data_IF_826522613177
#
_entry.id   IF_826522613177
#
_cell.length_a   1.000
_cell.length_b   1.000
_cell.length_c   1.000
_cell.angle_alpha   90.00
_cell.angle_beta   90.00
_cell.angle_gamma   90.00
#
_symmetry.space_group_name_H-M   'P 1'
#
loop_
_entity.id
_entity.type
_entity.pdbx_description
1 polymer ?
#
# COMPACT_ATOMS: atom_id res chain seq x y z
N UNK A 1 71.25 7.46 -36.76
CA UNK A 1 70.61 8.59 -36.31
C UNK A 1 69.47 7.93 -35.66
N UNK A 2 69.24 8.91 -34.19
CA UNK A 2 68.21 8.29 -33.27
C UNK A 2 67.56 10.03 -33.42
N UNK A 3 66.15 9.27 -33.44
CA UNK A 3 64.90 10.68 -33.25
C UNK A 3 64.05 9.96 -32.07
N UNK A 4 64.53 11.18 -30.56
CA UNK A 4 63.75 10.64 -29.99
C UNK A 4 62.40 12.12 -29.71
N UNK A 5 61.25 11.76 -30.09
CA UNK A 5 59.73 12.10 -30.31
C UNK A 5 59.77 12.76 -28.57
N UNK A 6 59.25 13.88 -28.64
CA UNK A 6 58.56 14.42 -27.40
C UNK A 6 57.31 14.73 -27.13
N UNK A 7 56.82 14.00 -26.69
CA UNK A 7 55.38 14.16 -26.57
C UNK A 7 55.20 15.17 -25.30
N UNK A 8 54.70 16.22 -25.98
CA UNK A 8 53.85 17.30 -24.38
C UNK A 8 52.65 17.21 -24.52
N UNK A 9 52.58 16.65 -22.91
CA UNK A 9 51.62 16.61 -21.85
C UNK A 9 50.66 18.25 -21.58
N UNK A 10 49.90 18.52 -22.20
CA UNK A 10 48.84 19.67 -21.95
C UNK A 10 47.86 19.30 -20.75
N UNK A 11 48.65 19.75 -19.92
CA UNK A 11 47.55 20.08 -18.32
C UNK A 11 46.30 20.68 -18.44
N UNK A 12 45.36 19.97 -18.95
CA UNK A 12 44.07 20.79 -18.47
C UNK A 12 43.24 20.95 -17.59
N UNK A 13 43.45 22.08 -16.84
CA UNK A 13 42.79 22.36 -15.14
C UNK A 13 41.78 22.68 -15.49
N UNK A 14 41.19 21.47 -14.96
CA UNK A 14 39.84 21.32 -14.77
C UNK A 14 39.26 22.50 -13.32
N UNK A 15 38.96 23.42 -14.12
CA UNK A 15 38.50 24.44 -12.96
C UNK A 15 36.62 23.96 -12.16
N UNK A 16 37.33 23.33 -11.26
CA UNK A 16 35.56 22.65 -10.36
C UNK A 16 35.11 23.78 -9.69
N UNK A 17 33.81 24.50 -10.54
CA UNK A 17 33.19 24.98 -9.76
C UNK A 17 32.21 24.51 -8.86
N UNK A 18 32.77 24.53 -7.82
CA UNK A 18 31.59 23.90 -6.58
C UNK A 18 30.60 25.56 -6.07
N UNK A 19 29.90 25.26 -6.49
CA UNK A 19 28.46 25.64 -6.19
C UNK A 19 28.36 24.71 -5.10
N UNK A 20 28.82 25.72 -3.61
CA UNK A 20 28.09 24.86 -2.32
C UNK A 20 26.57 25.10 -2.66
N UNK A 21 26.07 23.73 -2.83
CA UNK A 21 24.44 24.18 -2.23
C UNK A 21 24.76 23.70 -0.94
N UNK A 22 23.88 24.45 -0.39
CA UNK A 22 23.75 24.54 0.70
C UNK A 22 22.49 23.34 1.42
N UNK A 23 22.96 22.97 2.33
CA UNK A 23 22.80 21.05 2.53
C UNK A 23 21.27 21.81 2.97
N UNK A 24 20.12 21.07 2.50
CA UNK A 24 19.01 21.10 2.14
C UNK A 24 18.64 21.63 4.19
N UNK A 25 17.90 22.50 4.74
CA UNK A 25 17.69 22.32 6.19
C UNK A 25 16.65 21.24 6.64
N UNK A 26 17.59 20.34 7.03
CA UNK A 26 16.65 19.49 7.30
C UNK A 26 16.07 19.57 8.64
N UNK A 27 15.00 19.45 8.79
CA UNK A 27 14.46 19.38 10.32
C UNK A 27 14.39 18.85 10.86
N UNK A 28 15.05 19.25 12.51
CA UNK A 28 15.56 18.04 13.16
C UNK A 28 14.63 16.78 13.74
N UNK A 29 15.52 15.84 12.88
CA UNK A 29 14.46 14.58 12.57
C UNK A 29 14.68 13.78 13.85
N UNK A 30 13.59 13.30 14.91
CA UNK A 30 13.76 12.07 15.55
C UNK A 30 14.49 11.07 14.90
N UNK A 31 15.22 10.79 15.57
CA UNK A 31 16.08 9.35 14.98
C UNK A 31 15.08 8.49 14.79
N UNK A 32 15.23 7.74 13.60
CA UNK A 32 14.61 6.21 13.70
C UNK A 32 14.92 5.25 15.18
N UNK A 33 13.54 4.86 15.29
CA UNK A 33 13.69 4.09 16.41
C UNK A 33 14.50 2.66 16.42
N UNK A 34 15.06 2.37 17.40
CA UNK A 34 16.93 1.65 17.42
C UNK A 34 15.92 -0.31 17.30
N UNK A 35 16.91 -0.44 16.43
CA UNK A 35 16.14 -1.93 15.90
C UNK A 35 16.93 -2.65 15.41
N UNK A 36 16.90 -4.26 15.66
CA UNK A 36 17.74 -5.32 14.94
C UNK A 36 16.74 -5.92 13.39
N UNK A 37 17.30 -5.65 12.67
CA UNK A 37 16.86 -5.80 11.35
C UNK A 37 17.82 -7.10 10.72
N UNK A 38 16.56 -7.29 10.22
CA UNK A 38 17.36 -8.71 8.95
C UNK A 38 16.18 -8.76 7.98
N UNK A 39 16.53 -9.67 6.97
CA UNK A 39 15.26 -9.44 5.88
C UNK A 39 15.49 -11.40 5.77
N UNK A 40 14.26 -11.48 4.64
CA UNK A 40 13.95 -12.86 4.13
C UNK A 40 13.25 -12.75 2.99
N UNK A 41 13.32 -13.74 2.23
CA UNK A 41 12.48 -13.94 0.77
C UNK A 41 11.44 -15.45 1.17
N UNK A 42 10.11 -14.94 0.24
CA UNK A 42 8.64 -15.74 1.23
C UNK A 42 8.24 -16.03 -0.18
N UNK A 43 7.75 -17.22 -0.31
CA UNK A 43 6.77 -17.35 -1.47
C UNK A 43 7.75 -17.95 -2.50
N UNK A 44 7.35 -17.89 -3.61
CA UNK A 44 7.84 -18.29 -5.32
C UNK A 44 8.41 -19.98 -5.48
N UNK A 45 8.11 -19.76 -6.75
CA UNK A 45 8.96 -21.19 -7.21
C UNK A 45 10.36 -21.51 -8.44
N UNK A 46 10.29 -22.65 -8.34
CA UNK A 46 11.54 -22.61 -9.60
C UNK A 46 10.64 -22.91 -10.79
N UNK A 47 10.85 -22.48 -11.77
CA UNK A 47 9.93 -22.34 -12.78
C UNK A 47 11.12 -22.95 -14.10
N UNK A 48 10.59 -23.59 -15.11
CA UNK A 48 11.21 -23.70 -16.63
C UNK A 48 11.57 -22.15 -17.27
N UNK A 49 12.95 -21.87 -17.41
CA UNK A 49 13.01 -20.75 -18.28
C UNK A 49 12.54 -20.74 -20.17
N UNK A 50 12.44 -22.07 -20.40
CA UNK A 50 12.41 -22.59 -21.86
C UNK A 50 13.55 -23.03 -22.49
N UNK A 51 14.77 -22.92 -21.91
CA UNK A 51 15.67 -23.46 -22.23
C UNK A 51 16.39 -24.60 -22.24
N UNK A 52 15.66 -25.19 -20.59
CA UNK A 52 15.99 -26.68 -20.37
C UNK A 52 16.84 -25.84 -18.91
N UNK A 53 16.87 -24.62 -18.16
CA UNK A 53 16.83 -24.55 -17.23
C UNK A 53 15.66 -24.37 -16.40
N UNK A 54 16.04 -23.91 -14.85
CA UNK A 54 15.09 -23.39 -13.79
C UNK A 54 15.42 -21.71 -13.72
N UNK A 55 14.24 -20.73 -12.94
CA UNK A 55 14.83 -19.95 -12.71
C UNK A 55 13.75 -19.80 -11.45
N UNK A 56 14.02 -19.18 -10.13
CA UNK A 56 13.43 -18.57 -9.43
C UNK A 56 12.34 -17.18 -9.23
N UNK A 57 10.82 -18.10 -9.09
CA UNK A 57 10.25 -16.51 -9.18
C UNK A 57 8.84 -16.42 -8.63
N UNK A 58 8.89 -15.04 -8.31
CA UNK A 58 7.81 -14.68 -7.29
C UNK A 58 7.40 -14.50 -6.18
N UNK A 59 8.75 -14.57 -5.86
CA UNK A 59 9.06 -14.42 -4.64
C UNK A 59 8.94 -12.96 -3.84
N UNK A 60 8.70 -12.68 -2.91
CA UNK A 60 8.54 -11.21 -2.12
C UNK A 60 9.59 -11.58 -1.00
N UNK A 61 10.36 -9.81 -0.96
CA UNK A 61 11.62 -9.44 -0.18
C UNK A 61 10.46 -9.24 0.92
N UNK A 62 10.97 -9.17 2.21
CA UNK A 62 9.81 -9.40 3.72
C UNK A 62 11.99 -8.39 4.73
N UNK A 63 11.33 -7.37 5.11
CA UNK A 63 12.54 -6.79 5.90
C UNK A 63 12.00 -7.40 7.65
N UNK A 64 12.66 -7.74 8.49
CA UNK A 64 12.10 -7.71 9.73
C UNK A 64 12.73 -6.75 10.76
N UNK A 65 12.22 -6.05 11.29
CA UNK A 65 12.78 -5.19 12.50
C UNK A 65 12.15 -5.35 13.81
N UNK A 66 13.14 -5.54 14.59
CA UNK A 66 12.60 -5.73 16.02
C UNK A 66 13.36 -4.89 16.87
N UNK A 67 12.34 -4.33 18.17
CA UNK A 67 12.55 -3.55 18.87
C UNK A 67 13.63 -3.55 19.80
N UNK A 68 14.87 -2.73 19.46
CA UNK A 68 16.28 -3.37 20.57
C UNK A 68 15.95 -3.15 21.87
N UNK A 69 14.70 -2.33 22.26
CA UNK A 69 14.00 -2.59 23.76
C UNK A 69 13.52 -3.97 24.06
N UNK A 70 13.57 -5.05 23.24
CA UNK A 70 12.56 -5.95 22.99
C UNK A 70 11.30 -6.19 22.16
N UNK A 71 10.64 -6.75 22.15
CA UNK A 71 8.74 -7.33 21.90
C UNK A 71 8.37 -7.25 23.06
N UNK A 72 7.47 -6.01 23.16
CA UNK A 72 6.11 -6.66 24.23
C UNK A 72 4.51 -6.82 23.87
N UNK A 73 4.51 -6.46 22.35
CA UNK A 73 3.02 -6.80 21.77
C UNK A 73 3.48 -8.47 21.40
N UNK A 74 1.90 -8.74 21.84
CA UNK A 74 2.20 -10.14 21.37
C UNK A 74 1.97 -10.93 19.71
N UNK A 75 1.01 -9.48 18.72
CA UNK A 75 0.57 -9.83 17.69
C UNK A 75 2.02 -8.92 16.61
N UNK A 76 2.68 -9.78 15.52
CA UNK A 76 3.60 -8.52 14.72
C UNK A 76 2.63 -8.11 13.85
N UNK A 77 3.63 -7.20 13.46
CA UNK A 77 2.28 -6.50 12.08
C UNK A 77 3.34 -6.62 10.90
N UNK A 78 2.32 -6.36 9.37
CA UNK A 78 2.74 -6.90 8.34
C UNK A 78 2.73 -5.46 7.27
N UNK A 79 3.10 -4.76 6.92
CA UNK A 79 3.22 -3.68 6.28
C UNK A 79 3.53 -3.45 4.94
N UNK A 80 1.99 -3.43 3.71
CA UNK A 80 2.01 -3.63 2.63
C UNK A 80 1.76 -2.46 1.79
N UNK A 81 2.90 -1.78 1.08
CA UNK A 81 2.62 -0.92 0.31
C UNK A 81 1.53 -0.50 -0.99
N UNK A 82 1.63 0.68 -1.71
CA UNK A 82 0.31 0.60 -2.22
C UNK A 82 1.29 0.50 -3.88
N UNK A 83 0.51 0.90 -5.38
CA UNK A 83 0.96 0.89 -6.10
C UNK A 83 2.06 1.85 -6.37
N UNK A 84 2.79 1.05 -7.49
CA UNK A 84 4.21 1.78 -8.34
C UNK A 84 4.83 2.61 -6.74
N UNK A 85 5.18 1.39 -5.40
CA UNK A 85 6.00 1.91 -4.27
C UNK A 85 6.24 0.84 -4.07
N UNK A 86 7.50 1.11 -2.76
CA UNK A 86 7.82 0.01 -1.86
C UNK A 86 7.61 0.25 -0.20
N UNK A 87 8.40 -1.12 0.14
CA UNK A 87 8.12 -0.61 2.00
C UNK A 87 8.76 0.23 2.35
N UNK A 88 9.90 0.98 1.80
CA UNK A 88 10.88 2.27 1.84
C UNK A 88 9.54 3.48 2.32
N UNK A 89 8.17 3.48 2.31
CA UNK A 89 7.45 4.02 2.37
C UNK A 89 7.04 4.20 3.82
N UNK A 90 7.25 3.27 4.61
CA UNK A 90 7.17 3.05 6.17
C UNK A 90 8.37 3.49 6.70
N UNK A 91 9.57 3.54 6.08
CA UNK A 91 10.61 3.98 6.90
C UNK A 91 10.65 5.38 7.27
N UNK A 92 10.50 5.64 6.24
CA UNK A 92 10.77 7.36 6.23
C UNK A 92 9.64 8.11 5.44
N UNK A 93 8.81 9.37 6.52
CA UNK A 93 8.62 10.65 5.24
C UNK A 93 9.13 10.96 4.08
N UNK A 94 8.60 11.49 3.39
CA UNK A 94 9.36 12.74 2.09
C UNK A 94 9.91 13.97 2.33
N UNK A 95 9.59 14.73 3.92
CA UNK A 95 9.68 15.30 4.39
C UNK A 95 11.04 15.11 5.37
N UNK A 96 11.31 14.26 5.92
CA UNK A 96 12.47 13.56 6.40
C UNK A 96 12.49 13.27 7.72
N UNK A 97 10.86 13.30 8.06
CA UNK A 97 10.01 12.41 9.13
C UNK A 97 10.10 10.99 9.38
N UNK A 98 9.97 10.81 10.70
CA UNK A 98 9.78 8.77 10.84
C UNK A 98 8.61 8.20 9.93
N UNK A 99 8.67 7.42 9.45
CA UNK A 99 7.55 6.58 9.03
C UNK A 99 6.77 5.19 10.53
N UNK A 100 6.00 5.25 10.35
CA UNK A 100 5.32 4.26 11.21
C UNK A 100 5.91 2.94 11.32
N UNK A 101 6.83 2.43 10.80
CA UNK A 101 7.82 1.61 10.94
C UNK A 101 8.46 1.59 12.16
N UNK A 102 9.23 2.82 12.50
CA UNK A 102 9.88 3.37 13.67
C UNK A 102 8.77 3.54 14.71
N UNK A 103 7.33 4.36 14.10
CA UNK A 103 6.09 4.64 15.37
C UNK A 103 6.07 3.17 15.87
N UNK A 104 5.71 1.94 15.25
CA UNK A 104 5.39 0.65 15.60
C UNK A 104 6.25 -0.11 16.37
N UNK A 105 7.55 -0.03 16.23
CA UNK A 105 8.81 -0.40 16.98
C UNK A 105 9.09 0.59 18.16
N UNK A 106 8.31 2.07 18.34
CA UNK A 106 8.48 2.18 19.61
C UNK A 106 7.31 1.95 20.51
N UNK A 107 6.58 1.42 19.99
CA UNK A 107 5.18 0.66 20.37
C UNK A 107 5.34 -0.28 20.93
N UNK A 108 6.40 -1.28 20.62
CA UNK A 108 7.04 -2.80 21.07
C UNK A 108 6.51 -3.62 20.04
N UNK A 109 5.97 -3.24 18.73
CA UNK A 109 5.97 -4.12 17.49
C UNK A 109 6.85 -4.91 16.85
N UNK A 110 6.79 -6.25 16.76
CA UNK A 110 7.69 -6.68 15.86
C UNK A 110 7.39 -6.23 14.00
N UNK A 111 8.04 -5.92 13.47
CA UNK A 111 7.50 -5.32 12.37
C UNK A 111 8.07 -5.48 10.97
N UNK A 112 7.09 -6.61 9.80
CA UNK A 112 7.56 -6.86 9.08
C UNK A 112 7.12 -5.75 7.88
N UNK A 113 7.95 -5.05 7.18
CA UNK A 113 7.77 -4.11 5.50
C UNK A 113 8.28 -5.55 4.71
N UNK A 114 7.07 -5.37 3.71
CA UNK A 114 7.17 -6.41 2.67
C UNK A 114 7.18 -4.96 1.42
N UNK A 115 8.20 -5.98 0.05
CA UNK A 115 8.05 -5.44 -0.97
C UNK A 115 7.34 -6.51 -1.62
N UNK A 116 5.94 -5.84 -2.54
CA UNK A 116 5.11 -6.72 -3.05
C UNK A 116 5.96 -7.79 -4.18
N UNK A 117 5.94 -8.97 -4.57
CA UNK A 117 6.18 -9.44 -6.05
C UNK A 117 6.33 -8.57 -7.26
N UNK A 118 7.30 -8.86 -7.75
CA UNK A 118 7.78 -7.63 -8.62
C UNK A 118 7.98 -6.15 -8.30
N UNK A 119 8.23 -5.82 -7.07
CA UNK A 119 8.44 -4.90 -6.54
C UNK A 119 9.86 -4.59 -5.92
N UNK A 120 10.37 -2.59 -6.02
CA UNK A 120 11.68 -2.79 -5.13
C UNK A 120 12.82 -3.69 -5.41
N UNK A 121 12.89 -4.48 -3.94
CA UNK A 121 14.25 -5.54 -3.42
C UNK A 121 12.99 -7.35 -4.06
N UNK A 122 11.88 -7.40 -4.21
CA UNK A 122 11.27 -8.55 -5.06
C UNK A 122 11.87 -8.72 -6.13
N UNK A 123 12.43 -9.52 -6.51
CA UNK A 123 13.21 -9.75 -7.87
C UNK A 123 12.12 -9.71 -9.13
N UNK A 124 12.46 -8.80 -10.14
CA UNK A 124 11.70 -8.96 -11.29
C UNK A 124 12.04 -9.90 -12.80
N UNK A 125 11.30 -10.58 -12.76
CA UNK A 125 11.23 -11.81 -13.26
C UNK A 125 10.05 -11.82 -14.02
N UNK A 126 10.06 -11.41 -15.09
CA UNK A 126 8.12 -11.66 -16.06
C UNK A 126 8.87 -12.87 -16.97
N UNK A 127 7.42 -13.51 -17.38
CA UNK A 127 7.77 -15.11 -17.89
C UNK A 127 6.72 -15.39 -18.70
N UNK A 128 5.56 -14.65 -18.86
CA UNK A 128 4.44 -14.99 -19.73
C UNK A 128 4.35 -14.22 -21.05
N UNK A 129 5.78 -13.24 -21.09
CA UNK A 129 5.58 -11.91 -22.68
C UNK A 129 4.28 -11.32 -22.27
N UNK A 130 3.14 -11.32 -21.87
CA UNK A 130 1.83 -10.55 -22.12
C UNK A 130 2.06 -9.24 -20.67
N UNK A 131 2.15 -9.98 -19.74
CA UNK A 131 2.73 -8.78 -18.38
C UNK A 131 3.81 -7.91 -18.74
N UNK A 132 3.09 -6.50 -18.26
CA UNK A 132 4.03 -5.44 -19.02
C UNK A 132 4.69 -4.58 -17.91
N UNK A 133 5.63 -4.04 -17.50
CA UNK A 133 5.86 -2.79 -16.54
C UNK A 133 4.77 -1.47 -16.69
N UNK A 134 4.82 -0.69 -16.19
CA UNK A 134 4.00 0.46 -15.89
C UNK A 134 4.76 0.98 -14.67
N UNK A 135 4.42 2.56 -15.05
CA UNK A 135 4.61 3.33 -13.77
C UNK A 135 3.61 4.26 -13.76
N UNK A 136 3.48 4.96 -12.85
CA UNK A 136 2.90 6.39 -12.62
C UNK A 136 3.48 7.19 -13.07
N UNK A 137 2.83 8.53 -13.73
CA UNK A 137 3.53 9.66 -14.12
C UNK A 137 3.44 10.95 -13.54
N UNK A 138 4.31 11.73 -13.42
CA UNK A 138 4.76 12.48 -12.50
C UNK A 138 2.96 13.61 -12.29
N UNK A 139 2.19 13.97 -13.53
CA UNK A 139 0.54 14.72 -13.10
C UNK A 139 -0.59 13.38 -12.86
N UNK A 140 -0.33 12.20 -12.67
CA UNK A 140 -0.92 11.62 -11.97
C UNK A 140 -0.96 11.44 -10.47
N UNK A 141 0.56 11.53 -9.89
CA UNK A 141 1.10 11.76 -8.82
C UNK A 141 0.10 13.25 -8.10
N UNK A 142 0.61 14.34 -8.85
CA UNK A 142 0.27 15.76 -8.35
C UNK A 142 -1.36 15.77 -8.47
N UNK A 143 -1.98 14.79 -9.30
CA UNK A 143 -3.18 15.28 -9.64
C UNK A 143 -4.47 14.37 -8.60
N UNK A 144 -3.73 13.03 -8.20
CA UNK A 144 -4.36 12.25 -7.21
C UNK A 144 -4.12 11.67 -5.67
N UNK A 145 -2.98 12.53 -5.41
CA UNK A 145 -2.24 12.29 -4.49
C UNK A 145 -1.43 13.35 -3.22
N UNK A 146 -0.86 14.41 -4.39
CA UNK A 146 -0.19 14.88 -3.37
C UNK A 146 -0.44 16.58 -3.42
N UNK A 147 -1.04 17.00 -4.56
CA UNK A 147 -1.92 18.44 -5.12
C UNK A 147 -3.00 18.62 -5.27
N UNK A 148 -3.45 18.20 -4.86
CA UNK A 148 -5.31 17.49 -5.14
C UNK A 148 -5.93 18.54 -5.28
N UNK A 149 -5.65 19.79 -4.09
CA UNK A 149 -6.45 20.52 -4.16
C UNK A 149 -6.41 21.70 -5.10
N UNK A 150 -5.21 21.62 -5.43
CA UNK A 150 -5.15 22.69 -6.93
C UNK A 150 -5.89 21.86 -8.21
N UNK A 151 -6.18 20.59 -8.19
CA UNK A 151 -6.40 20.00 -9.55
C UNK A 151 -8.45 20.15 -9.34
N UNK A 152 -8.65 19.49 -7.91
CA UNK A 152 -10.27 19.82 -8.00
C UNK A 152 -11.08 18.91 -8.56
N UNK A 153 -10.11 17.74 -8.54
CA UNK A 153 -10.88 16.29 -9.14
C UNK A 153 -12.25 15.49 -9.08
N UNK A 154 -12.51 15.73 -7.55
CA UNK A 154 -13.91 15.71 -6.62
C UNK A 154 -13.69 16.73 -5.67
N UNK A 155 -14.86 16.70 -5.08
CA UNK A 155 -15.31 17.81 -4.13
C UNK A 155 -14.29 18.11 -3.17
N UNK A 156 -14.10 16.89 -2.41
CA UNK A 156 -13.13 16.94 -0.94
C UNK A 156 -11.73 17.10 -1.02
N UNK A 157 -11.21 17.25 -2.42
CA UNK A 157 -10.34 17.66 -2.93
C UNK A 157 -9.51 19.27 -2.36
N UNK A 158 -10.34 19.79 -2.20
CA UNK A 158 -10.14 21.43 -1.50
C UNK A 158 -9.75 21.23 -0.09
N UNK A 159 -10.06 20.21 0.78
CA UNK A 159 -9.70 20.22 1.98
C UNK A 159 -8.38 19.22 1.91
N UNK A 160 -7.85 19.61 1.07
CA UNK A 160 -6.40 18.84 1.18
C UNK A 160 -4.89 20.17 1.82
N UNK A 161 -4.65 19.56 2.50
CA UNK A 161 -3.49 20.94 3.98
C UNK A 161 -2.49 20.06 4.37
N UNK A 162 -2.53 18.64 4.18
CA UNK A 162 -1.94 17.71 4.82
C UNK A 162 -0.22 17.84 4.34
N UNK A 163 0.02 17.67 3.13
CA UNK A 163 0.91 17.37 2.21
C UNK A 163 2.13 18.47 2.90
N UNK A 164 3.39 17.80 2.93
CA UNK A 164 4.23 19.22 3.31
C UNK A 164 5.21 19.29 1.97
N UNK A 165 5.03 20.85 2.02
CA UNK A 165 5.58 21.31 0.55
C UNK A 165 4.12 21.51 -0.36
N UNK A 166 4.74 22.05 -1.65
CA UNK A 166 3.66 22.04 -2.70
C UNK A 166 3.26 21.11 -3.53
N UNK A 167 3.29 19.98 -3.23
CA UNK A 167 3.05 18.63 -4.17
C UNK A 167 3.35 18.64 -5.63
N UNK A 168 4.08 19.47 -5.70
CA UNK A 168 4.26 19.68 -7.19
C UNK A 168 5.64 18.93 -7.66
N UNK A 169 6.07 18.98 -9.14
CA UNK A 169 7.49 18.64 -9.34
C UNK A 169 8.27 19.85 -9.57
N UNK A 170 9.56 19.78 -8.64
CA UNK A 170 10.48 20.84 -8.58
C UNK A 170 10.54 21.17 -6.83
N UNK A 171 9.41 20.57 -6.16
CA UNK A 171 9.53 21.21 -4.77
C UNK A 171 10.11 19.91 -4.24
N UNK A 172 11.30 19.81 -3.31
CA UNK A 172 12.52 18.89 -2.80
C UNK A 172 11.56 17.75 -2.16
N UNK A 173 10.42 17.96 -1.59
CA UNK A 173 9.64 17.07 -0.92
C UNK A 173 9.06 15.69 -1.90
N UNK A 174 8.19 16.81 -2.46
CA UNK A 174 7.46 15.88 -3.99
C UNK A 174 8.58 14.84 -4.86
N UNK A 175 9.95 15.82 -5.01
CA UNK A 175 10.97 14.82 -5.66
C UNK A 175 11.17 14.04 -4.95
N UNK A 176 11.45 14.23 -3.92
CA UNK A 176 11.91 12.93 -2.87
C UNK A 176 11.22 11.69 -2.75
N UNK A 177 9.50 11.85 -2.89
CA UNK A 177 8.77 11.62 -2.77
C UNK A 177 8.70 10.59 -4.01
N UNK A 178 8.43 11.43 -5.62
CA UNK A 178 8.64 10.75 -6.84
C UNK A 178 9.59 9.99 -6.93
N UNK A 179 10.88 10.12 -6.60
CA UNK A 179 12.29 9.36 -6.89
C UNK A 179 11.94 8.21 -6.02
N UNK A 180 11.30 7.59 -4.81
CA UNK A 180 10.69 6.50 -4.16
C UNK A 180 10.09 5.56 -5.25
N UNK A 181 9.51 6.40 -6.26
CA UNK A 181 8.46 5.42 -7.11
C UNK A 181 9.29 4.29 -8.08
N UNK A 182 8.49 3.04 -8.06
CA UNK A 182 9.15 2.20 -8.81
C UNK A 182 7.94 1.65 -9.72
N UNK A 183 8.81 0.99 -10.80
CA UNK A 183 7.33 -0.19 -11.81
C UNK A 183 6.82 -0.94 -11.20
N UNK A 184 5.58 -0.81 -11.71
CA UNK A 184 4.71 -2.29 -11.48
C UNK A 184 4.14 -3.02 -12.46
N UNK A 185 3.54 -4.65 -12.50
CA UNK A 185 3.01 -4.95 -13.55
C UNK A 185 1.39 -4.24 -13.93
N UNK A 186 1.36 -4.12 -14.62
CA UNK A 186 -0.32 -3.84 -15.31
C UNK A 186 -1.36 -5.15 -15.48
N UNK A 187 -0.99 -6.54 -15.00
CA UNK A 187 -1.60 -7.56 -14.45
C UNK A 187 -2.06 -7.45 -13.00
N UNK A 188 -3.21 -7.02 -12.78
CA UNK A 188 -3.47 -6.65 -11.81
C UNK A 188 -4.16 -8.08 -10.81
N UNK A 189 -4.56 -9.17 -11.66
CA UNK A 189 -4.88 -10.64 -11.20
C UNK A 189 -3.10 -11.24 -10.82
N UNK A 190 -2.45 -11.44 -11.71
CA UNK A 190 -1.27 -12.02 -11.40
C UNK A 190 -0.70 -11.54 -9.90
N UNK A 191 -0.42 -10.03 -9.88
CA UNK A 191 0.47 -9.43 -8.54
C UNK A 191 -0.97 -10.25 -7.92
N UNK A 192 -2.19 -10.07 -7.58
CA UNK A 192 -2.88 -10.21 -6.20
C UNK A 192 -2.70 -12.05 -5.84
N UNK A 193 -2.04 -12.61 -6.78
CA UNK A 193 -2.01 -14.32 -7.16
C UNK A 193 -0.94 -14.45 -6.05
N UNK A 194 0.07 -13.91 -7.25
CA UNK A 194 1.70 -13.80 -6.42
C UNK A 194 1.61 -13.23 -4.88
N UNK A 195 1.05 -12.17 -4.86
CA UNK A 195 1.15 -11.59 -3.27
C UNK A 195 0.52 -12.24 -2.20
N UNK A 196 -0.91 -12.99 -2.51
CA UNK A 196 -1.20 -13.67 -1.74
C UNK A 196 -0.69 -15.34 -1.28
N UNK A 197 0.20 -15.79 -2.10
CA UNK A 197 0.72 -17.51 -1.71
C UNK A 197 2.01 -16.46 -1.24
N UNK A 198 2.52 -15.33 -1.67
CA UNK A 198 3.70 -14.49 -0.91
C UNK A 198 3.37 -14.57 0.54
N UNK A 199 2.13 -13.84 0.77
CA UNK A 199 1.96 -13.13 2.10
C UNK A 199 1.48 -14.72 2.93
N UNK A 200 0.82 -15.94 2.34
CA UNK A 200 0.37 -16.91 3.24
C UNK A 200 1.74 -17.34 3.43
N UNK A 201 2.68 -17.83 2.83
CA UNK A 201 3.98 -18.31 2.99
C UNK A 201 5.10 -17.46 4.14
N UNK A 202 4.56 -15.99 4.07
CA UNK A 202 5.28 -14.99 5.11
C UNK A 202 4.44 -15.53 7.03
N UNK A 203 2.57 -15.69 6.73
CA UNK A 203 2.32 -15.75 7.88
C UNK A 203 2.69 -17.33 8.36
N UNK A 204 2.75 -18.30 7.63
CA UNK A 204 2.98 -19.47 7.63
C UNK A 204 5.12 -19.83 8.37
N UNK A 205 5.57 -18.42 8.05
CA UNK A 205 6.88 -18.54 8.75
C UNK A 205 7.50 -17.81 9.75
N UNK A 206 6.02 -16.51 10.15
CA UNK A 206 6.08 -16.00 11.28
C UNK A 206 5.06 -16.96 12.38
N UNK A 207 3.78 -18.10 12.23
CA UNK A 207 3.95 -18.87 12.73
C UNK A 207 3.10 -18.70 14.32
N UNK A 208 2.30 -17.26 13.93
CA UNK A 208 1.47 -16.90 15.18
C UNK A 208 0.32 -16.06 14.38
N UNK A 209 -0.81 -15.76 15.16
CA UNK A 209 -1.54 -14.49 14.46
C UNK A 209 -0.92 -13.07 14.32
N UNK A 210 -0.63 -12.06 13.07
CA UNK A 210 -0.51 -11.38 12.67
C UNK A 210 -1.40 -10.21 11.85
N UNK A 211 -0.90 -9.03 12.88
CA UNK A 211 -1.92 -7.97 11.92
C UNK A 211 -1.24 -7.25 10.71
N UNK A 212 -2.55 -7.23 9.85
CA UNK A 212 -2.01 -7.18 8.16
C UNK A 212 -2.53 -5.74 8.22
N UNK A 213 -1.50 -4.95 8.00
CA UNK A 213 -1.80 -2.78 7.26
C UNK A 213 -1.45 -3.35 5.71
N UNK A 214 -2.67 -2.81 5.11
CA UNK A 214 -2.34 -2.13 3.54
C UNK A 214 -2.83 -0.77 2.98
N UNK A 215 -2.13 -0.37 2.03
CA UNK A 215 -2.29 0.88 2.12
C UNK A 215 -2.48 0.93 -0.17
N UNK A 216 -3.55 1.04 -0.47
CA UNK A 216 -3.86 1.33 -1.53
C UNK A 216 -4.03 0.56 -2.28
N UNK A 217 -3.49 -0.36 -3.16
CA UNK A 217 -3.09 -1.38 -3.98
C UNK A 217 -2.89 -2.90 -3.24
N UNK A 218 -2.12 -2.68 -2.26
CA UNK A 218 -1.69 -3.33 -1.06
C UNK A 218 -3.03 -3.21 0.15
N UNK A 219 -4.03 -2.75 -0.02
CA UNK A 219 -4.97 -3.03 0.61
C UNK A 219 -5.96 -3.59 0.10
N UNK A 220 -6.00 -4.67 -0.94
CA UNK A 220 -6.13 -5.44 -1.70
C UNK A 220 -5.58 -6.87 -1.03
N UNK A 221 -4.70 -6.54 -0.71
CA UNK A 221 -3.56 -8.11 0.01
C UNK A 221 -4.08 -8.19 1.15
N UNK A 222 -4.01 -7.71 2.31
CA UNK A 222 -5.02 -8.41 3.68
C UNK A 222 -5.98 -9.02 3.69
N UNK A 223 -7.20 -8.51 2.85
CA UNK A 223 -7.85 -9.90 2.93
C UNK A 223 -7.84 -11.07 1.99
N UNK A 224 -7.28 -11.04 1.02
CA UNK A 224 -6.63 -12.32 1.01
C UNK A 224 -5.33 -13.03 1.25
N UNK A 225 -5.04 -12.35 1.75
CA UNK A 225 -3.68 -12.93 2.74
C UNK A 225 -4.58 -13.91 3.76
N UNK A 226 -5.23 -12.96 4.37
CA UNK A 226 -6.39 -13.81 5.41
C UNK A 226 -7.28 -14.65 4.84
N UNK A 227 -7.78 -14.53 3.96
CA UNK A 227 -8.61 -15.63 3.57
C UNK A 227 -7.99 -16.87 3.11
N UNK A 228 -6.47 -17.12 2.82
CA UNK A 228 -5.46 -17.52 2.98
C UNK A 228 -5.19 -18.72 3.80
N UNK A 229 -5.19 -17.93 5.00
CA UNK A 229 -4.33 -17.76 6.31
C UNK A 229 -5.22 -17.54 7.69
N UNK A 230 -6.59 -17.80 7.37
CA UNK A 230 -7.54 -17.20 8.60
C UNK A 230 -7.21 -17.21 9.91
N UNK A 231 -6.80 -18.55 10.83
CA UNK A 231 -5.77 -18.78 11.63
C UNK A 231 -5.07 -17.91 11.61
N UNK A 232 -3.99 -17.58 11.12
CA UNK A 232 -2.63 -17.18 11.77
C UNK A 232 -2.83 -15.22 10.89
N UNK A 233 -4.53 -14.93 10.79
CA UNK A 233 -4.90 -13.17 10.85
C UNK A 233 -5.49 -13.04 12.09
N UNK A 234 -4.49 -12.02 12.58
CA UNK A 234 -5.15 -11.23 14.07
C UNK A 234 -6.26 -10.02 13.68
N UNK A 235 -5.97 -9.35 12.51
CA UNK A 235 -6.51 -8.26 12.60
C UNK A 235 -6.44 -7.94 10.79
N UNK A 236 -7.07 -6.90 10.23
CA UNK A 236 -6.93 -6.09 9.40
C UNK A 236 -7.26 -4.71 9.36
N UNK A 237 -6.33 -4.21 8.49
CA UNK A 237 -6.33 -2.74 8.67
C UNK A 237 -5.53 -2.05 7.15
N UNK A 238 -7.19 -1.57 7.00
CA UNK A 238 -6.44 -0.92 5.16
C UNK A 238 -6.84 0.79 5.27
N UNK A 239 -5.74 1.14 4.60
CA UNK A 239 -5.22 2.61 4.46
C UNK A 239 -6.22 2.73 3.31
N UNK A 240 -7.00 3.15 3.06
CA UNK A 240 -8.05 3.29 1.54
C UNK A 240 -7.65 2.82 0.51
N UNK A 241 -7.98 1.36 0.82
CA UNK A 241 -7.89 0.38 0.43
C UNK A 241 -8.40 0.67 -1.16
N UNK A 242 -7.85 -0.59 -2.24
CA UNK A 242 -8.47 0.05 -4.12
C UNK A 242 -9.70 -0.26 -3.75
N UNK A 243 -10.63 0.36 -4.38
CA UNK A 243 -12.13 0.54 -4.61
C UNK A 243 -12.90 1.12 -5.32
N UNK A 244 -14.30 1.41 -5.10
CA UNK A 244 -14.82 0.88 -4.19
C UNK A 244 -15.23 -0.98 -5.11
N UNK A 245 -16.09 -1.28 -4.13
CA UNK A 245 -16.41 -3.19 -4.85
C UNK A 245 -16.80 -2.96 -6.25
N UNK A 246 -16.60 -4.14 -6.93
CA UNK A 246 -17.32 -4.16 -7.97
C UNK A 246 -16.53 -3.52 -9.19
N UNK A 247 -16.85 -2.15 -9.50
CA UNK A 247 -16.04 -1.34 -10.13
C UNK A 247 -15.35 -0.07 -9.65
N UNK A 248 -14.83 0.55 -10.32
CA UNK A 248 -14.06 1.20 -10.25
C UNK A 248 -14.24 2.75 -9.79
N UNK A 249 -14.15 3.70 -9.08
CA UNK A 249 -14.69 4.93 -9.20
C UNK A 249 -13.16 6.27 -9.60
N UNK A 250 -13.93 7.38 -9.66
CA UNK A 250 -12.89 8.48 -9.43
C UNK A 250 -11.91 7.82 -10.00
N UNK A 251 -10.43 7.47 -9.56
CA UNK A 251 -9.11 7.32 -10.39
C UNK A 251 -9.08 6.42 -11.54
N UNK A 252 -10.05 5.36 -11.39
CA UNK A 252 -9.56 4.02 -12.20
C UNK A 252 -11.29 3.87 -12.41
N UNK A 253 -12.07 4.22 -12.81
CA UNK A 253 -13.54 3.91 -12.95
C UNK A 253 -14.29 2.98 -14.09
N UNK A 254 -13.30 2.48 -15.27
CA UNK A 254 -12.70 1.36 -15.85
C UNK A 254 -12.61 0.32 -15.23
N UNK A 255 -11.97 -0.03 -14.33
CA UNK A 255 -11.60 -0.94 -13.53
C UNK A 255 -12.94 -1.71 -12.66
N UNK A 256 -12.91 -3.14 -13.33
CA UNK A 256 -14.03 -4.46 -12.38
C UNK A 256 -13.22 -4.85 -11.91
N UNK A 257 -14.06 -5.43 -10.37
CA UNK A 257 -13.23 -6.40 -9.26
C UNK A 257 -14.58 -7.86 -9.43
N UNK A 258 -14.37 -8.60 -10.25
CA UNK A 258 -15.34 -9.33 -10.32
C UNK A 258 -15.43 -10.58 -9.02
N UNK A 259 -14.84 -10.39 -8.33
CA UNK A 259 -14.91 -10.94 -6.74
C UNK A 259 -15.07 -9.91 -5.65
N UNK A 260 -16.39 -8.97 -6.11
CA UNK A 260 -16.66 -7.96 -4.94
C UNK A 260 -15.21 -6.93 -4.74
N UNK A 261 -14.55 -7.66 -3.84
CA UNK A 261 -13.77 -6.66 -3.46
C UNK A 261 -12.27 -6.66 -4.02
N UNK A 262 -11.86 -7.73 -5.00
CA UNK A 262 -10.43 -8.19 -5.18
C UNK A 262 -10.87 -9.10 -7.06
N UNK A 263 -9.75 -8.57 -7.24
CA UNK A 263 -9.61 -9.32 -8.85
C UNK A 263 -9.73 -11.18 -8.72
N UNK A 264 -9.06 -11.99 -7.80
CA UNK A 264 -9.03 -13.19 -7.84
C UNK A 264 -10.19 -13.78 -6.79
N UNK A 265 -10.26 -15.18 -6.88
CA UNK A 265 -10.97 -15.62 -6.12
C UNK A 265 -11.02 -15.90 -4.44
N UNK A 266 -11.68 -15.66 -3.80
CA UNK A 266 -11.72 -15.59 -2.35
C UNK A 266 -12.97 -16.29 -1.61
N UNK A 267 -13.00 -16.91 -0.62
CA UNK A 267 -13.66 -18.00 0.03
C UNK A 267 -15.14 -17.65 0.12
N UNK A 268 -16.34 -17.77 -0.49
CA UNK A 268 -17.75 -17.70 0.02
C UNK A 268 -18.22 -18.36 0.34
N UNK A 269 -19.00 -18.52 1.30
CA UNK A 269 -20.18 -19.16 1.63
C UNK A 269 -21.81 -18.42 1.50
N UNK A 270 -22.52 -19.11 0.94
CA UNK A 270 -22.82 -20.25 -0.19
C UNK A 270 -21.22 -19.80 -1.08
N UNK A 271 -20.82 -21.08 -2.00
CA UNK A 271 -19.46 -20.93 -3.17
C UNK A 271 -19.94 -20.07 -3.73
N UNK A 272 -18.95 -19.40 -4.69
CA UNK A 272 -18.89 -18.49 -5.66
C UNK A 272 -18.21 -19.45 -6.65
N UNK A 273 -18.56 -19.87 -7.82
CA UNK A 273 -18.23 -20.44 -8.94
C UNK A 273 -18.03 -19.27 -10.30
N UNK A 274 -18.71 -18.64 -10.68
CA UNK A 274 -19.11 -18.10 -11.56
C UNK A 274 -19.47 -16.81 -10.64
N UNK A 275 -18.68 -15.53 -10.77
CA UNK A 275 -18.84 -14.29 -9.79
C UNK A 275 -20.11 -13.53 -10.80
N UNK A 276 -19.80 -13.60 -12.04
CA UNK A 276 -20.68 -12.60 -12.67
C UNK A 276 -22.22 -13.36 -12.82
N UNK A 277 -21.99 -14.41 -12.32
CA UNK A 277 -23.78 -15.08 -11.69
C UNK A 277 -24.25 -14.94 -10.33
N UNK A 278 -22.80 -15.51 -9.55
CA UNK A 278 -23.07 -16.04 -8.08
C UNK A 278 -23.19 -14.68 -7.15
N UNK A 279 -22.53 -13.49 -7.58
CA UNK A 279 -22.78 -12.11 -7.18
C UNK A 279 -23.04 -11.13 -7.43
N UNK A 280 -24.90 -11.81 -7.59
CA UNK A 280 -25.70 -10.41 -7.67
C UNK A 280 -25.52 -9.16 -7.41
N UNK A 281 -25.67 -8.42 -8.19
CA UNK A 281 -25.33 -6.68 -7.99
C UNK A 281 -26.37 -5.96 -7.63
N UNK A 282 -26.25 -4.95 -6.87
CA UNK A 282 -27.31 -4.23 -7.09
C UNK A 282 -26.83 -2.60 -6.54
N UNK A 283 -27.24 -1.71 -7.30
CA UNK A 283 -27.04 -0.05 -7.00
C UNK A 283 -27.49 0.49 -5.81
N UNK A 284 -27.05 1.24 -4.89
CA UNK A 284 -27.43 1.63 -3.63
C UNK A 284 -27.40 2.76 -4.10
N UNK A 285 -28.17 3.85 -3.32
CA UNK A 285 -28.32 5.03 -3.21
C UNK A 285 -27.32 6.00 -2.64
N UNK A 286 -26.42 6.97 -3.24
CA UNK A 286 -25.53 7.90 -2.47
C UNK A 286 -25.91 8.39 -1.02
N UNK A 287 -25.14 8.04 0.14
CA UNK A 287 -25.51 8.39 1.37
C UNK A 287 -25.56 9.89 1.53
N UNK A 288 -25.09 10.72 0.42
CA UNK A 288 -24.93 12.34 0.90
C UNK A 288 -24.75 12.64 -0.68
N UNK A 289 -24.62 14.04 -1.01
CA UNK A 289 -24.05 14.58 -1.60
C UNK A 289 -22.98 14.73 -2.55
N UNK A 290 -22.14 14.34 -1.50
CA UNK A 290 -20.29 14.30 -1.15
C UNK A 290 -19.99 13.02 -1.39
N UNK A 291 -21.08 11.75 -1.53
CA UNK A 291 -20.85 10.44 -2.17
C UNK A 291 -21.09 10.00 -3.04
N UNK A 292 -20.73 9.05 -3.29
CA UNK A 292 -20.91 8.25 -4.65
C UNK A 292 -22.33 6.78 -4.24
N UNK A 293 -22.93 6.89 -5.47
CA UNK A 293 -23.44 5.34 -5.24
C UNK A 293 -22.61 3.90 -5.20
N UNK A 294 -22.90 2.97 -4.17
CA UNK A 294 -22.21 1.95 -3.77
C UNK A 294 -23.06 0.88 -5.26
N UNK A 295 -21.89 0.02 -5.70
CA UNK A 295 -22.00 -1.04 -6.06
C UNK A 295 -22.14 -2.13 -5.63
N UNK A 296 -23.19 -2.88 -4.97
CA UNK A 296 -22.53 -3.70 -3.48
C UNK A 296 -23.51 -5.22 -3.76
N UNK A 297 -23.46 -5.87 -2.98
CA UNK A 297 -24.55 -7.44 -3.47
C UNK A 297 -25.70 -6.94 -3.22
N UNK A 298 -26.77 -7.45 -4.28
CA UNK A 298 -28.11 -7.21 -3.80
C UNK A 298 -28.70 -8.53 -2.58
N UNK A 299 -29.70 -7.43 -1.89
CA UNK A 299 -30.39 -8.02 -0.94
C UNK A 299 -31.01 -9.75 -1.33
N UNK A 300 -31.80 -10.11 -2.63
CA UNK A 300 -32.30 -11.02 -2.97
C UNK A 300 -31.45 -11.33 -4.26
N UNK A 301 -30.89 -12.35 -4.11
CA UNK A 301 -30.68 -13.86 -3.74
C UNK A 301 -29.77 -12.63 -2.01
N UNK A 302 -29.84 -13.58 -1.14
CA UNK A 302 -29.23 -13.23 0.15
C UNK A 302 -27.50 -12.90 0.03
N UNK A 303 -26.86 -12.08 0.40
CA UNK A 303 -25.28 -11.87 -0.24
C UNK A 303 -24.55 -13.01 0.51
N UNK A 304 -23.82 -13.39 -0.43
CA UNK A 304 -22.81 -14.63 -0.02
C UNK A 304 -21.81 -13.63 1.47
N UNK A 305 -21.29 -14.80 2.08
CA UNK A 305 -20.32 -14.57 3.30
C UNK A 305 -19.21 -14.61 2.85
N UNK A 306 -18.24 -13.83 3.45
CA UNK A 306 -16.71 -14.06 3.47
C UNK A 306 -16.54 -14.45 4.70
N UNK A 307 -16.39 -16.05 5.00
CA UNK A 307 -16.72 -17.11 5.89
C UNK A 307 -15.19 -16.94 6.81
N UNK A 308 -13.96 -17.02 5.93
CA UNK A 308 -12.65 -16.71 6.57
C UNK A 308 -12.49 -15.02 7.33
N UNK A 309 -13.21 -14.12 6.53
CA UNK A 309 -12.99 -13.07 7.56
C UNK A 309 -13.90 -12.60 8.67
N UNK A 310 -15.24 -13.08 8.48
CA UNK A 310 -15.88 -12.57 9.63
C UNK A 310 -16.25 -12.52 10.75
N UNK A 311 -15.12 -13.88 11.28
CA UNK A 311 -14.16 -13.00 12.62
C UNK A 311 -13.61 -12.09 13.24
N UNK A 312 -12.75 -11.55 11.96
CA UNK A 312 -11.81 -10.92 11.72
C UNK A 312 -11.97 -9.45 12.06
N UNK A 313 -11.51 -8.52 13.50
CA UNK A 313 -11.98 -7.00 12.94
C UNK A 313 -11.01 -6.49 11.98
N UNK A 314 -11.94 -5.82 11.51
CA UNK A 314 -11.21 -4.97 10.35
C UNK A 314 -11.24 -3.54 10.48
N UNK A 315 -10.20 -2.38 10.11
CA UNK A 315 -10.34 -1.00 10.22
C UNK A 315 -10.35 -0.87 8.79
N UNK A 316 -11.15 0.32 8.32
CA UNK A 316 -11.02 1.08 7.42
C UNK A 316 -10.63 2.60 7.79
N UNK A 317 -9.34 3.10 7.19
CA UNK A 317 -9.37 4.95 7.10
C UNK A 317 -8.83 5.59 6.40
N UNK A 318 -10.02 6.51 6.21
CA UNK A 318 -10.50 7.45 4.78
C UNK A 318 -9.64 8.85 4.85
N UNK A 319 -8.68 9.56 4.47
CA UNK A 319 -8.33 10.83 4.64
C UNK A 319 -9.77 11.87 3.74
N UNK A 320 -9.80 12.76 4.79
CA UNK A 320 -11.05 13.94 4.02
C UNK A 320 -10.89 14.59 3.00
N UNK A 321 -9.69 14.75 2.33
CA UNK A 321 -9.34 15.09 1.16
C UNK A 321 -8.97 14.23 0.34
N UNK A 322 -9.20 13.02 0.66
CA UNK A 322 -8.69 11.84 -0.40
C UNK A 322 -9.43 11.62 -1.78
N UNK A 323 -9.30 10.74 -2.98
CA UNK A 323 -10.31 10.67 -4.21
C UNK A 323 -10.90 9.39 -3.37
N UNK A 324 -10.76 8.88 -2.12
CA UNK A 324 -11.49 7.77 -1.39
C UNK A 324 -12.40 8.06 -0.59
N UNK A 325 -12.45 9.53 0.22
CA UNK A 325 -13.76 9.80 0.59
C UNK A 325 -15.01 9.81 0.12
N UNK A 326 -15.22 9.73 -0.95
CA UNK A 326 -16.56 9.63 -2.24
C UNK A 326 -17.07 8.21 -2.44
N UNK A 327 -16.43 7.08 -1.38
CA UNK A 327 -16.51 5.62 -1.79
C UNK A 327 -16.20 4.57 -1.15
N UNK A 328 -15.05 5.23 0.00
CA UNK A 328 -14.80 4.01 0.55
C UNK A 328 -15.55 3.43 1.80
N UNK A 329 -16.90 4.19 1.87
CA UNK A 329 -18.22 3.58 2.52
C UNK A 329 -18.53 2.78 1.78
N UNK A 330 -18.77 2.53 0.69
CA UNK A 330 -19.44 1.24 -0.08
C UNK A 330 -18.39 -0.05 0.35
N UNK A 331 -17.19 0.06 0.81
CA UNK A 331 -16.24 -0.74 0.90
C UNK A 331 -16.59 -1.74 1.98
N UNK A 332 -16.54 -0.16 3.57
CA UNK A 332 -17.21 -0.90 4.09
C UNK A 332 -18.50 -1.63 4.63
N UNK A 333 -19.42 -0.90 3.96
CA UNK A 333 -21.00 -2.01 3.71
C UNK A 333 -20.46 -2.90 2.69
N UNK A 334 -19.79 -2.89 2.03
CA UNK A 334 -19.70 -4.39 1.70
C UNK A 334 -19.04 -4.85 2.42
N UNK A 335 -18.04 -5.15 3.27
CA UNK A 335 -17.92 -5.92 4.21
C UNK A 335 -19.17 -6.45 5.29
N UNK A 336 -19.37 -5.70 5.73
CA UNK A 336 -20.79 -6.03 6.42
C UNK A 336 -22.00 -6.68 6.12
N UNK A 337 -22.04 -6.76 4.72
CA UNK A 337 -22.93 -7.10 3.95
C UNK A 337 -22.56 -8.46 3.56
N UNK A 338 -21.43 -9.09 3.60
CA UNK A 338 -20.76 -10.15 3.54
C UNK A 338 -20.44 -11.25 5.03
N UNK A 339 -20.61 -10.17 6.07
CA UNK A 339 -20.87 -11.26 7.39
C UNK A 339 -19.70 -10.58 7.95
N UNK A 340 -18.80 -9.56 7.59
CA UNK A 340 -17.79 -8.80 8.51
C UNK A 340 -18.24 -7.93 9.56
N UNK A 341 -18.94 -8.24 10.30
CA UNK A 341 -19.52 -7.23 11.25
C UNK A 341 -19.04 -6.90 11.89
N UNK A 342 -17.70 -7.15 12.43
CA UNK A 342 -16.64 -6.02 13.12
C UNK A 342 -15.70 -5.22 12.10
N UNK A 343 -16.00 -4.62 11.28
CA UNK A 343 -15.84 -4.04 9.88
C UNK A 343 -16.37 -2.73 10.66
N UNK A 344 -15.01 -1.56 11.27
CA UNK A 344 -15.24 -0.59 11.91
C UNK A 344 -14.70 0.55 10.45
N UNK A 345 -15.19 1.43 10.00
CA UNK A 345 -14.66 2.65 9.10
C UNK A 345 -14.37 3.92 9.81
N UNK A 346 -13.37 4.57 9.90
CA UNK A 346 -13.14 5.70 10.38
C UNK A 346 -12.53 6.97 8.98
N UNK A 347 -13.77 7.75 9.11
CA UNK A 347 -12.99 8.74 8.02
C UNK A 347 -12.70 10.04 8.82
N UNK A 348 -11.42 10.64 9.02
CA UNK A 348 -10.56 11.25 9.36
C UNK A 348 -11.13 12.17 9.91
N UNK A 349 -12.09 12.92 8.92
CA UNK A 349 -12.57 14.43 8.98
C UNK A 349 -13.68 14.58 10.08
N UNK A 350 -14.27 13.43 9.95
CA UNK A 350 -15.41 12.66 10.94
C UNK A 350 -14.94 12.78 12.62
N UNK A 351 -13.64 12.66 12.53
CA UNK A 351 -12.76 12.44 14.47
C UNK A 351 -11.81 13.96 14.54
N UNK A 352 -12.42 14.50 13.47
CA UNK A 352 -11.61 16.27 14.03
C UNK A 352 -10.01 16.04 13.05
N UNK A 353 -9.80 14.88 12.38
CA UNK A 353 -8.36 14.92 11.82
C UNK A 353 -8.60 15.47 10.58
N UNK A 354 -8.30 16.71 10.16
CA UNK A 354 -8.49 17.02 8.74
C UNK A 354 -7.52 17.56 7.65
N UNK A 355 -8.03 17.49 6.49
CA UNK A 355 -6.82 17.62 5.34
C UNK A 355 -5.79 16.59 4.72
N UNK A 356 -6.45 15.80 5.19
CA UNK A 356 -5.56 14.57 4.46
C UNK A 356 -5.69 14.12 3.34
N UNK A 357 -4.98 13.52 2.77
CA UNK A 357 -4.90 13.02 0.87
C UNK A 357 -4.67 11.45 1.43
N UNK A 358 -4.85 11.12 -0.26
CA UNK A 358 -4.42 9.55 -0.31
C UNK A 358 -2.90 9.26 0.41
N UNK A 359 -2.16 9.79 0.73
CA UNK A 359 -0.77 9.40 1.58
C UNK A 359 -0.66 10.35 2.98
N UNK A 360 -1.59 9.37 3.59
CA UNK A 360 -2.44 9.82 4.80
C UNK A 360 -1.18 9.75 6.17
N UNK A 361 -0.58 8.83 5.96
CA UNK A 361 0.98 7.89 6.78
C UNK A 361 2.06 8.44 5.85
N UNK A 362 1.79 9.84 5.31
CA UNK A 362 3.09 10.39 4.55
C UNK A 362 3.18 11.64 4.98
N UNK A 363 2.07 12.68 5.18
CA UNK A 363 1.65 13.69 6.03
C UNK A 363 2.33 14.06 6.95
N UNK A 364 1.89 15.34 7.20
CA UNK A 364 2.49 16.56 8.43
C UNK A 364 1.77 15.96 9.71
N UNK A 365 0.80 15.27 9.79
CA UNK A 365 -0.46 15.11 10.66
C UNK A 365 -0.25 13.24 10.64
N UNK A 366 0.68 13.05 10.06
CA UNK A 366 0.56 11.14 10.17
C UNK A 366 0.48 10.68 11.65
N UNK A 367 1.52 10.94 12.51
CA UNK A 367 1.41 10.82 14.05
C UNK A 367 0.40 10.53 14.45
N UNK A 368 -0.39 11.53 14.52
CA UNK A 368 -2.02 11.92 14.78
C UNK A 368 -3.34 10.44 14.08
N UNK A 369 -2.71 10.53 13.02
CA UNK A 369 -3.44 9.20 12.28
C UNK A 369 -3.06 7.97 12.79
N UNK A 370 -1.65 7.89 12.80
CA UNK A 370 -1.13 6.43 13.49
C UNK A 370 -1.69 6.38 15.27
N UNK A 371 -1.63 7.14 16.01
CA UNK A 371 -2.36 7.23 17.11
C UNK A 371 -3.77 6.54 17.21
N UNK A 372 -4.72 6.71 15.86
CA UNK A 372 -6.01 6.26 16.39
C UNK A 372 -5.76 4.89 15.37
N UNK A 373 -5.10 4.21 14.64
CA UNK A 373 -4.98 3.08 13.95
C UNK A 373 -4.33 2.17 15.29
N UNK A 374 -2.74 2.49 16.36
CA UNK A 374 -2.58 2.13 17.01
C UNK A 374 -3.34 1.60 18.50
N UNK A 375 -4.53 2.73 18.88
CA UNK A 375 -5.39 2.57 19.41
C UNK A 375 -6.90 1.71 19.11
N UNK A 376 -6.95 1.76 17.87
CA UNK A 376 -7.57 0.47 17.86
C UNK A 376 -6.92 -0.97 17.73
N UNK A 377 -5.83 -1.28 17.20
CA UNK A 377 -5.33 -2.42 17.33
C UNK A 377 -5.08 -3.23 18.86
N UNK A 378 -4.94 -1.72 19.77
CA UNK A 378 -5.18 -2.10 21.61
C UNK A 378 -6.63 -2.72 21.93
N UNK A 379 -7.62 -2.02 21.04
CA UNK A 379 -9.12 -2.75 21.46
C UNK A 379 -9.29 -3.77 20.77
N UNK A 380 -9.18 -4.18 20.31
CA UNK A 380 -9.33 -5.62 19.17
C UNK A 380 -8.34 -7.06 19.26
#
# INVERSE_FOLDING_TARGET
>A
MRFTSVIDFAAATISQCSAAVDPPHYISHRAEAPSVRSYLYVGGAYVADGTGSHVFRDQMYVEKLVPAAGVWQPDPIVLIHGQGQTGSNFLNKPDGGRGWASLFIDHGYEVYIVDQTLRGRSPWMLSDGTTKPSALSVEAIEKMFTAVAKFKLWPQALNHTQWPGSGLRGDPIFDAFYSSNVQFIDNSTYQQETVQAAGAALLDKIGRPTILLGHSQGGFMPSLIADARPKLTKSIILLEPGGPPFKGAIYNPNVTRPWGLVDIPITYDPPVTDPAVDLVQQVYVKRDELSIECILQAENPKPRQLVNLEDKPILIVTGEASYHAPYDHCTAEFFRQAGCEKTKHIELGKVGIHGNGHMLFMEKNSDEIFAIVEGWIQSN
#
